data_IF_518327351676
#
_entry.id   IF_518327351676
#
_cell.length_a   1.000
_cell.length_b   1.000
_cell.length_c   1.000
_cell.angle_alpha   90.00
_cell.angle_beta   90.00
_cell.angle_gamma   90.00
#
_symmetry.space_group_name_H-M   'P 1'
#
loop_
_entity.id
_entity.type
_entity.pdbx_description
1 polymer ?
#
# COMPACT_ATOMS: atom_id res chain seq x y z
N UNK A 1 2.02 -26.70 26.28
CA UNK A 1 0.87 -26.87 26.23
C UNK A 1 0.52 -25.95 27.27
N UNK A 2 1.12 -25.13 27.90
CA UNK A 2 0.58 -24.04 28.85
C UNK A 2 0.36 -22.46 28.60
N UNK A 3 0.30 -21.74 27.48
CA UNK A 3 0.30 -21.10 26.51
C UNK A 3 -1.49 -21.01 26.51
N UNK A 4 -2.15 -22.31 26.37
CA UNK A 4 -3.63 -21.81 25.71
C UNK A 4 -4.98 -22.01 26.81
N UNK A 5 -4.63 -22.16 27.67
CA UNK A 5 -5.53 -21.91 29.18
C UNK A 5 -5.54 -21.26 29.71
N UNK A 6 -5.32 -19.78 29.32
CA UNK A 6 -5.43 -18.97 29.54
C UNK A 6 -6.05 -17.83 28.83
N UNK A 7 -7.20 -17.79 28.30
CA UNK A 7 -8.32 -17.26 26.94
C UNK A 7 -7.27 -15.66 26.91
N UNK A 8 -6.49 -15.06 27.48
CA UNK A 8 -6.76 -13.43 27.43
C UNK A 8 -4.91 -14.10 26.95
N UNK A 9 -3.91 -14.65 26.83
CA UNK A 9 -2.79 -14.70 26.45
C UNK A 9 -2.78 -14.90 24.81
N UNK A 10 -3.33 -16.10 24.22
CA UNK A 10 -3.63 -16.51 22.98
C UNK A 10 -4.39 -14.78 22.10
N UNK A 11 -5.50 -14.26 22.84
CA UNK A 11 -5.85 -13.07 21.86
C UNK A 11 -4.55 -12.16 21.94
N UNK A 12 -3.78 -11.70 23.26
CA UNK A 12 -2.67 -10.94 23.39
C UNK A 12 -1.69 -10.70 22.80
N UNK A 13 -1.39 -12.68 21.85
CA UNK A 13 -0.49 -12.74 20.97
C UNK A 13 -0.93 -12.46 20.04
N UNK A 14 -2.28 -12.86 19.37
CA UNK A 14 -3.30 -12.52 18.17
C UNK A 14 -3.20 -11.10 17.80
N UNK A 15 -3.21 -10.07 18.95
CA UNK A 15 -3.60 -8.71 18.51
C UNK A 15 -1.95 -8.35 18.38
N UNK A 16 -1.44 -8.45 19.15
CA UNK A 16 0.41 -8.52 19.18
C UNK A 16 0.80 -8.97 17.58
N UNK A 17 0.44 -9.84 16.97
CA UNK A 17 1.58 -10.32 15.49
C UNK A 17 -0.16 -9.32 14.66
N UNK A 18 -1.08 -8.69 15.15
CA UNK A 18 -1.71 -8.20 14.37
C UNK A 18 -1.69 -7.02 14.19
N UNK A 19 -1.23 -5.98 15.50
CA UNK A 19 -0.96 -4.84 15.30
C UNK A 19 0.56 -4.62 15.13
N UNK A 20 1.61 -6.07 15.06
CA UNK A 20 3.20 -6.02 14.57
C UNK A 20 2.65 -5.81 12.51
N UNK A 21 1.86 -7.00 12.32
CA UNK A 21 1.80 -6.82 10.73
C UNK A 21 1.45 -5.63 10.61
N UNK A 22 0.39 -4.76 11.08
CA UNK A 22 -0.20 -3.54 10.40
C UNK A 22 0.40 -2.45 10.56
N UNK A 23 1.83 -2.78 11.32
CA UNK A 23 2.78 -1.15 11.39
C UNK A 23 3.92 -1.81 11.08
N UNK A 24 4.73 -3.27 10.76
CA UNK A 24 5.37 -2.80 9.98
C UNK A 24 5.32 -4.02 8.51
N UNK A 25 4.32 -4.71 8.31
CA UNK A 25 4.27 -4.84 6.52
C UNK A 25 3.65 -3.48 5.87
N UNK A 26 3.19 -2.41 5.93
CA UNK A 26 3.23 -1.37 5.19
C UNK A 26 4.80 -0.38 4.47
N UNK A 27 5.52 -0.56 5.21
CA UNK A 27 6.52 0.20 4.42
C UNK A 27 7.82 -1.35 3.96
N UNK A 28 7.56 -2.65 4.44
CA UNK A 28 8.20 -3.54 4.08
C UNK A 28 7.54 -3.70 2.68
N UNK A 29 6.31 -3.70 2.11
CA UNK A 29 5.18 -3.64 1.31
C UNK A 29 5.67 -2.29 0.23
N UNK A 30 5.48 -1.21 0.76
CA UNK A 30 6.66 0.10 -0.20
C UNK A 30 7.72 -0.54 -0.56
N UNK A 31 8.63 -0.44 0.09
CA UNK A 31 10.18 -1.08 -0.38
C UNK A 31 10.29 -2.02 -1.40
N UNK A 32 9.42 -3.09 -1.24
CA UNK A 32 9.45 -4.10 -1.96
C UNK A 32 9.29 -3.38 -3.37
N UNK A 33 7.99 -2.90 -3.42
CA UNK A 33 7.55 -2.38 -4.47
C UNK A 33 8.48 -1.13 -4.99
N UNK A 34 9.30 -0.32 -4.91
CA UNK A 34 10.27 0.52 -4.93
C UNK A 34 11.32 -0.15 -5.82
N UNK A 35 11.46 -1.06 -5.03
CA UNK A 35 12.96 -2.21 -5.44
C UNK A 35 12.08 -2.97 -7.10
N UNK A 36 11.23 -3.15 -7.14
CA UNK A 36 10.44 -3.69 -8.40
C UNK A 36 10.39 -2.73 -9.22
N UNK A 37 10.12 -1.70 -8.79
CA UNK A 37 9.76 -0.44 -10.01
C UNK A 37 11.05 -0.25 -10.66
N UNK A 38 12.40 0.14 -9.80
CA UNK A 38 13.52 0.23 -10.12
C UNK A 38 13.81 -0.83 -11.11
N UNK A 39 13.97 -2.42 -10.60
CA UNK A 39 14.12 -3.17 -11.81
C UNK A 39 13.56 -3.14 -12.51
N UNK A 40 12.23 -3.32 -12.81
CA UNK A 40 11.12 -2.75 -14.53
C UNK A 40 11.87 -1.94 -15.09
N UNK A 41 12.01 -0.49 -14.30
CA UNK A 41 12.46 0.76 -14.95
C UNK A 41 13.45 0.61 -15.94
N UNK A 42 14.54 -0.20 -15.59
CA UNK A 42 15.77 -0.62 -16.05
C UNK A 42 15.57 -1.81 -17.10
N UNK A 43 14.76 -2.94 -17.31
CA UNK A 43 14.77 -3.57 -18.47
C UNK A 43 13.58 -3.22 -19.05
N UNK A 44 12.81 -2.18 -19.08
CA UNK A 44 11.59 -1.79 -19.73
C UNK A 44 12.11 -1.06 -20.95
N UNK A 45 11.44 -1.23 -21.76
CA UNK A 45 11.66 -0.05 -22.91
C UNK A 45 10.73 1.52 -22.72
N UNK A 46 9.63 0.81 -22.20
CA UNK A 46 8.31 1.55 -22.20
C UNK A 46 8.38 1.74 -20.61
N UNK A 47 8.97 3.07 -19.99
CA UNK A 47 9.24 3.16 -18.66
C UNK A 47 8.01 4.43 -18.31
N UNK A 48 7.05 4.67 -19.39
CA UNK A 48 5.52 5.52 -18.59
C UNK A 48 4.50 4.40 -18.64
N UNK A 49 4.49 3.27 -19.33
CA UNK A 49 3.46 2.29 -19.24
C UNK A 49 4.43 1.52 -17.41
N UNK A 50 5.13 1.15 -17.59
CA UNK A 50 5.93 0.62 -16.37
C UNK A 50 5.25 1.58 -15.16
N UNK A 51 5.99 2.57 -15.54
CA UNK A 51 5.35 3.86 -14.13
C UNK A 51 3.91 3.65 -13.80
N UNK A 52 3.22 3.81 -14.88
CA UNK A 52 1.53 4.02 -15.07
C UNK A 52 0.90 2.59 -14.10
N UNK A 53 1.22 1.99 -14.46
CA UNK A 53 0.99 0.07 -14.11
C UNK A 53 1.50 0.24 -12.47
N UNK A 54 2.47 0.87 -12.45
CA UNK A 54 3.02 0.64 -10.53
C UNK A 54 2.69 1.88 -10.16
N UNK A 55 1.90 3.15 -10.56
CA UNK A 55 1.55 3.97 -9.62
C UNK A 55 -0.23 3.21 -9.14
N UNK A 56 -0.42 2.57 -10.04
CA UNK A 56 -1.97 1.97 -10.01
C UNK A 56 -2.19 0.72 -8.54
N UNK A 57 -0.71 0.18 -8.86
CA UNK A 57 -0.47 -0.98 -8.13
C UNK A 57 -0.40 -0.18 -6.44
N UNK A 58 0.24 1.06 -6.37
CA UNK A 58 0.48 1.50 -5.16
C UNK A 58 -0.36 2.16 -4.66
N UNK A 59 -1.15 2.71 -5.36
CA UNK A 59 -2.85 3.46 -4.80
C UNK A 59 -3.74 1.65 -4.29
N UNK A 60 -3.49 0.82 -4.70
CA UNK A 60 -3.87 -0.26 -3.89
C UNK A 60 -3.60 -0.87 -2.66
N UNK A 61 -2.53 -1.05 -2.62
CA UNK A 61 -1.83 -0.86 -1.59
C UNK A 61 -2.14 -0.18 -0.52
N UNK A 62 -1.86 1.12 -0.55
CA UNK A 62 -2.40 2.49 -0.31
C UNK A 62 -4.12 1.95 0.37
N UNK A 63 -4.66 2.03 -0.36
CA UNK A 63 -5.98 1.74 -0.05
C UNK A 63 -6.16 0.22 0.98
N UNK A 64 -6.00 -0.67 0.49
CA UNK A 64 -5.94 -1.80 1.29
C UNK A 64 -5.02 -1.53 2.68
N UNK A 65 -4.51 -0.54 2.92
CA UNK A 65 -3.80 -0.59 4.21
C UNK A 65 -4.39 0.69 4.76
N UNK A 66 -4.93 1.71 4.29
CA UNK A 66 -6.14 2.62 4.59
C UNK A 66 -6.87 1.84 5.46
N UNK A 67 -7.65 0.28 4.87
CA UNK A 67 -8.46 -0.09 5.45
C UNK A 67 -8.28 -1.00 6.75
N UNK A 68 -6.99 -1.23 6.34
CA UNK A 68 -6.63 -2.68 7.83
C UNK A 68 -6.04 -1.42 8.65
N UNK A 69 -6.06 -0.52 8.84
CA UNK A 69 -5.76 0.51 10.07
C UNK A 69 -6.98 1.36 10.51
N UNK A 70 -8.50 1.34 9.48
CA UNK A 70 -9.24 1.85 9.85
C UNK A 70 -10.10 1.31 11.11
N UNK A 71 -9.94 0.18 12.17
CA UNK A 71 -10.28 -0.32 13.46
C UNK A 71 -9.31 0.62 14.36
N UNK A 72 -8.25 1.04 14.17
CA UNK A 72 -6.88 1.41 14.92
C UNK A 72 -6.92 3.40 14.84
N UNK A 73 -7.73 4.31 13.71
CA UNK A 73 -7.65 5.21 13.08
C UNK A 73 -8.50 5.92 14.05
N UNK A 74 -9.57 5.40 14.49
CA UNK A 74 -11.21 5.41 15.13
C UNK A 74 -10.51 5.49 16.68
N UNK A 75 -9.00 5.34 16.99
CA UNK A 75 -8.57 5.56 18.37
C UNK A 75 -7.50 6.33 18.45
N UNK A 76 -6.94 7.10 17.51
CA UNK A 76 -6.00 8.12 17.46
C UNK A 76 -6.08 9.17 16.41
N UNK A 77 -6.46 9.90 17.61
CA UNK A 77 -7.12 11.70 16.61
C UNK A 77 -6.32 12.17 15.59
N UNK A 78 -4.45 11.73 16.31
CA UNK A 78 -3.33 12.47 15.51
C UNK A 78 -3.10 11.41 13.90
N UNK A 79 -3.96 10.30 13.85
CA UNK A 79 -3.58 9.69 12.40
C UNK A 79 -5.23 9.29 11.40
N UNK A 80 -6.39 9.89 12.32
CA UNK A 80 -7.07 10.18 11.67
C UNK A 80 -7.31 11.56 11.10
N UNK A 81 -6.41 12.56 11.28
CA UNK A 81 -5.77 14.04 10.70
C UNK A 81 -4.65 13.70 9.41
N UNK A 82 -3.86 12.76 9.89
CA UNK A 82 -2.94 12.21 8.44
C UNK A 82 -3.81 11.16 7.04
N UNK A 83 -4.25 10.97 7.99
CA UNK A 83 -5.14 9.48 6.86
C UNK A 83 -6.09 10.34 5.49
N UNK A 84 -6.62 11.24 6.10
CA UNK A 84 -7.82 12.44 5.08
C UNK A 84 -6.84 12.48 3.90
N UNK A 85 -6.09 13.57 4.06
CA UNK A 85 -4.81 13.72 3.02
C UNK A 85 -5.09 12.94 1.92
N UNK A 86 -4.32 11.50 2.39
CA UNK A 86 -3.74 10.81 1.90
C UNK A 86 -4.78 10.25 1.05
N UNK A 87 -6.48 10.04 1.90
CA UNK A 87 -7.66 9.16 1.27
C UNK A 87 -7.93 9.88 -0.17
N UNK A 88 -7.83 11.15 0.29
CA UNK A 88 -8.42 12.28 -1.01
C UNK A 88 -7.55 12.49 -2.20
N UNK A 89 -5.91 12.30 -1.47
CA UNK A 89 -4.91 11.86 -2.77
C UNK A 89 -4.70 10.54 -3.89
N UNK A 90 -5.64 9.77 -3.24
CA UNK A 90 -5.73 8.19 -4.01
C UNK A 90 -6.31 8.35 -5.57
N UNK A 91 -7.67 9.14 -5.43
CA UNK A 91 -7.93 9.51 -6.94
C UNK A 91 -6.89 10.23 -7.77
N UNK A 92 -6.52 11.37 -7.17
CA UNK A 92 -5.57 12.08 -8.32
C UNK A 92 -4.27 11.09 -8.45
N UNK A 93 -3.84 10.54 -7.98
CA UNK A 93 -2.62 9.10 -8.13
C UNK A 93 -2.91 8.27 -9.15
N UNK A 94 -4.52 8.19 -8.71
CA UNK A 94 -4.95 6.71 -9.79
C UNK A 94 -5.30 7.44 -10.87
N UNK A 95 -5.43 8.43 -11.42
CA UNK A 95 -5.57 9.26 -12.50
C UNK A 95 -4.74 9.83 -12.97
N UNK A 96 -3.41 9.99 -12.86
CA UNK A 96 -1.79 10.46 -13.23
C UNK A 96 -1.68 8.74 -13.28
N UNK A 97 -1.64 7.01 -13.04
CA UNK A 97 -1.33 6.40 -13.24
C UNK A 97 -2.38 5.74 -14.24
N UNK A 98 -3.07 6.16 -14.34
CA UNK A 98 -4.20 6.00 -16.26
C UNK A 98 -3.66 6.72 -16.93
N UNK A 99 -3.03 7.57 -16.74
CA UNK A 99 -2.89 8.54 -17.92
C UNK A 99 -1.34 8.43 -18.24
N UNK A 100 -0.94 7.95 -17.72
CA UNK A 100 0.55 7.32 -17.95
C UNK A 100 0.90 5.79 -18.69
N UNK A 101 0.12 5.16 -18.42
CA UNK A 101 -0.59 4.00 -18.96
C UNK A 101 -1.07 4.17 -20.54
N UNK A 102 -2.00 5.12 -20.51
CA UNK A 102 -2.28 5.56 -22.21
C UNK A 102 -1.61 6.11 -22.87
N UNK A 103 -0.98 6.79 -22.01
CA UNK A 103 0.46 7.70 -23.02
C UNK A 103 1.66 6.20 -23.30
N UNK A 104 1.73 5.51 -22.22
CA UNK A 104 3.06 4.48 -22.77
C UNK A 104 2.02 3.46 -23.78
N UNK A 105 1.34 3.33 -23.91
CA UNK A 105 0.27 2.44 -24.73
C UNK A 105 0.78 3.49 -26.48
N UNK A 106 -0.04 4.77 -25.96
CA UNK A 106 0.06 5.21 -27.32
C UNK A 106 1.16 5.15 -27.77
N UNK A 107 2.50 5.94 -27.48
CA UNK A 107 4.03 5.31 -27.71
C UNK A 107 4.28 4.12 -28.40
N UNK A 108 3.87 3.04 -28.35
CA UNK A 108 4.02 1.49 -28.72
C UNK A 108 3.20 1.61 -30.13
N UNK A 109 2.46 2.48 -30.29
CA UNK A 109 1.36 1.94 -30.99
C UNK A 109 2.02 2.91 -32.38
N UNK A 110 2.91 4.19 -32.60
CA UNK A 110 3.43 5.06 -32.96
C UNK A 110 4.56 4.46 -33.62
#
# INVERSE_FOLDING_TARGET
MYAFEHGEGGLLFTRGLENSATYNFPPIAIAGMLLLLAVLLRKSNNKALVFGSWLIALVGVLYLFLKAIDPYTCAWSLLLFLSIPVFYSLPVILLFGIAFLVSGIRMRRK
#
